data_IF_959413230278
#
_entry.id   IF_959413230278
#
_cell.length_a   1.000
_cell.length_b   1.000
_cell.length_c   1.000
_cell.angle_alpha   90.00
_cell.angle_beta   90.00
_cell.angle_gamma   90.00
#
_symmetry.space_group_name_H-M   'P 1'
#
loop_
_entity.id
_entity.type
_entity.pdbx_description
1 polymer ?
#
# COMPACT_ATOMS: atom_id res chain seq x y z
N UNK A 1 -0.61 23.34 -2.76
CA UNK A 1 -0.44 22.77 -3.82
C UNK A 1 -0.33 20.91 -3.02
N UNK A 2 -1.80 20.26 -3.33
CA UNK A 2 -1.71 18.57 -3.03
C UNK A 2 -0.40 17.79 -3.31
N UNK A 3 -0.27 16.95 -1.97
CA UNK A 3 1.06 16.21 -2.51
C UNK A 3 0.57 14.76 -2.96
N UNK A 4 1.59 14.05 -3.34
CA UNK A 4 1.38 12.56 -3.40
C UNK A 4 2.81 11.86 -2.51
N UNK A 5 1.72 10.81 -1.69
CA UNK A 5 3.01 10.31 -0.73
C UNK A 5 3.44 8.73 -1.47
N UNK A 6 4.01 8.25 -0.91
CA UNK A 6 4.98 6.90 -1.59
C UNK A 6 5.04 5.93 0.05
N UNK A 7 4.67 5.20 0.25
CA UNK A 7 4.72 4.22 1.22
C UNK A 7 4.92 3.27 0.97
N UNK A 8 6.63 2.61 1.41
CA UNK A 8 7.26 2.03 0.98
C UNK A 8 7.20 0.48 2.35
N UNK A 9 7.10 -0.73 1.66
CA UNK A 9 7.17 -1.40 2.30
C UNK A 9 8.57 -2.35 2.15
N UNK A 10 8.43 -3.70 2.56
CA UNK A 10 9.97 -4.66 2.26
C UNK A 10 10.30 -3.99 0.60
N UNK A 11 11.30 -3.95 0.66
CA UNK A 11 11.84 -4.22 -0.41
C UNK A 11 12.12 -2.80 -1.18
N UNK A 12 11.52 -1.46 -0.55
CA UNK A 12 11.09 -0.23 -1.49
C UNK A 12 11.18 1.07 0.16
N UNK A 13 11.98 0.84 1.16
CA UNK A 13 12.13 1.02 2.14
C UNK A 13 12.88 2.65 2.42
N UNK A 14 13.49 2.92 1.15
CA UNK A 14 14.41 3.85 0.61
C UNK A 14 13.95 5.29 0.13
N UNK A 15 13.85 6.16 -0.08
CA UNK A 15 13.48 7.73 -0.49
C UNK A 15 14.71 7.72 -1.91
N UNK A 16 15.07 6.62 -2.17
CA UNK A 16 16.28 6.45 -3.25
C UNK A 16 15.61 7.73 -4.43
N UNK A 17 14.87 8.10 -4.95
CA UNK A 17 14.25 8.00 -6.06
C UNK A 17 14.42 9.92 -5.48
N UNK A 18 14.11 10.62 -4.69
CA UNK A 18 14.07 11.58 -4.44
C UNK A 18 15.13 12.68 -3.80
N UNK A 19 15.16 13.55 -4.61
CA UNK A 19 16.39 15.04 -4.10
C UNK A 19 16.11 15.42 -3.00
N UNK A 20 17.20 16.21 -2.12
CA UNK A 20 17.03 17.29 -1.27
C UNK A 20 15.90 16.83 0.38
N UNK A 21 16.32 15.56 0.19
CA UNK A 21 15.53 14.85 0.98
C UNK A 21 15.90 14.72 2.77
N UNK A 22 14.93 15.75 3.32
CA UNK A 22 14.69 16.01 4.74
C UNK A 22 13.85 15.18 5.32
N UNK A 23 14.37 14.85 6.25
CA UNK A 23 13.30 13.94 7.80
C UNK A 23 12.43 14.62 8.74
N UNK A 24 11.88 14.29 8.95
CA UNK A 24 10.70 15.39 9.75
C UNK A 24 10.08 14.40 10.70
N UNK A 25 9.54 14.72 11.78
CA UNK A 25 8.75 14.44 12.67
C UNK A 25 7.53 15.07 12.59
N UNK A 26 5.93 14.77 12.82
CA UNK A 26 4.73 15.39 12.76
C UNK A 26 3.74 14.34 14.13
N UNK A 27 3.43 15.30 15.05
CA UNK A 27 2.37 14.72 16.15
C UNK A 27 1.22 14.44 15.47
N UNK A 28 0.49 13.10 15.71
CA UNK A 28 -0.74 13.44 15.55
C UNK A 28 -1.77 12.87 16.83
N UNK A 29 -3.14 12.54 16.91
CA UNK A 29 -3.70 12.34 18.01
C UNK A 29 -3.52 10.79 18.01
N UNK A 30 -2.74 9.87 17.56
CA UNK A 30 -2.74 8.65 17.64
C UNK A 30 -0.93 8.29 17.53
N UNK A 31 -0.30 9.41 17.83
CA UNK A 31 1.00 9.11 18.21
C UNK A 31 1.81 9.94 16.92
N UNK A 32 3.61 9.86 17.28
CA UNK A 32 4.20 10.39 16.44
C UNK A 32 4.93 9.48 15.42
N UNK A 33 4.84 10.30 13.99
CA UNK A 33 4.81 9.76 12.75
C UNK A 33 6.66 10.36 11.95
N UNK A 34 7.17 9.54 11.68
CA UNK A 34 8.34 9.95 11.23
C UNK A 34 8.21 9.53 9.69
N UNK A 35 8.66 10.77 8.85
CA UNK A 35 8.59 10.83 7.27
C UNK A 35 9.70 11.74 6.82
N UNK A 36 9.53 11.79 5.47
CA UNK A 36 10.55 12.13 4.74
C UNK A 36 10.02 12.94 3.83
N UNK A 37 10.47 14.07 3.92
CA UNK A 37 9.99 15.25 2.43
C UNK A 37 11.23 15.16 1.30
N UNK A 38 10.94 15.04 0.37
CA UNK A 38 11.74 15.34 -1.07
C UNK A 38 11.38 15.64 -2.18
N UNK A 39 11.72 15.58 -3.57
CA UNK A 39 11.66 16.54 -4.71
C UNK A 39 11.83 15.38 -5.67
N UNK A 40 10.93 15.06 -6.38
CA UNK A 40 10.71 14.43 -8.14
C UNK A 40 10.63 15.36 -8.97
N UNK A 41 11.54 15.78 -10.00
CA UNK A 41 11.20 16.29 -10.68
C UNK A 41 9.98 17.95 -10.48
N UNK A 42 10.86 18.66 -9.37
CA UNK A 42 9.86 19.65 -8.87
C UNK A 42 8.91 19.73 -8.30
N UNK A 43 8.30 18.51 -7.95
CA UNK A 43 6.96 17.62 -7.13
C UNK A 43 7.46 17.28 -5.42
N UNK A 44 7.36 17.97 -4.88
CA UNK A 44 7.09 17.44 -3.19
C UNK A 44 6.53 16.02 -3.22
N UNK A 45 7.23 14.82 -2.73
CA UNK A 45 6.82 13.42 -2.30
C UNK A 45 7.25 13.43 -1.04
N UNK A 46 6.10 12.95 -0.44
CA UNK A 46 6.39 12.38 0.79
C UNK A 46 6.67 11.19 0.65
N UNK A 47 7.04 10.20 1.46
CA UNK A 47 7.65 9.29 1.72
C UNK A 47 7.50 8.81 3.06
N UNK A 48 7.04 7.72 3.19
CA UNK A 48 6.64 6.75 4.50
C UNK A 48 7.34 5.47 4.22
N UNK A 49 8.10 5.35 5.69
CA UNK A 49 8.38 3.64 5.99
C UNK A 49 7.95 2.99 6.72
N UNK A 50 7.32 2.28 5.96
CA UNK A 50 6.05 1.79 6.98
C UNK A 50 6.60 0.97 8.17
N UNK A 51 7.53 -0.05 7.73
CA UNK A 51 8.23 -0.86 8.98
C UNK A 51 9.38 0.15 9.67
N UNK A 52 9.46 1.44 9.96
CA UNK A 52 10.32 2.20 10.43
C UNK A 52 11.63 1.96 9.77
N UNK A 53 12.64 3.06 9.66
CA UNK A 53 14.21 3.04 9.53
C UNK A 53 14.62 1.16 9.98
N UNK A 54 15.42 1.08 8.73
CA UNK A 54 15.46 -0.18 8.81
C UNK A 54 14.85 -1.83 9.49
N UNK A 55 13.30 -1.70 8.96
CA UNK A 55 12.65 -2.53 8.98
C UNK A 55 12.51 -3.03 10.43
N UNK A 56 12.55 -2.26 11.45
CA UNK A 56 12.36 -2.36 13.40
C UNK A 56 10.89 -2.74 13.45
N UNK A 57 9.68 -2.68 12.74
CA UNK A 57 8.45 -2.36 13.28
C UNK A 57 7.64 -3.55 12.36
N UNK A 58 7.03 -4.84 13.14
CA UNK A 58 6.50 -5.95 12.44
C UNK A 58 4.90 -5.52 12.15
N UNK A 59 4.64 -6.29 11.48
CA UNK A 59 3.53 -5.84 10.58
C UNK A 59 1.82 -5.04 11.32
N UNK A 60 1.91 -6.11 12.90
CA UNK A 60 1.27 -6.06 13.72
C UNK A 60 1.13 -4.88 14.26
N UNK A 61 2.69 -4.44 14.59
CA UNK A 61 2.45 -3.22 15.46
C UNK A 61 2.60 -1.69 14.83
N UNK A 62 2.36 -1.69 13.27
CA UNK A 62 2.41 -0.53 12.66
C UNK A 62 1.21 0.07 13.30
N UNK A 63 1.49 1.83 13.34
CA UNK A 63 0.62 2.88 13.96
C UNK A 63 -0.01 2.99 12.38
N UNK A 64 -0.99 2.41 11.66
CA UNK A 64 -1.94 2.88 10.59
C UNK A 64 -2.29 4.02 10.73
N UNK A 65 -3.27 3.89 12.00
CA UNK A 65 -3.82 5.21 12.09
C UNK A 65 -2.65 6.64 11.87
N UNK A 66 -2.15 6.56 12.83
CA UNK A 66 -1.08 7.65 13.03
C UNK A 66 -0.53 8.04 11.47
N UNK A 67 0.07 6.97 10.70
CA UNK A 67 1.14 7.46 9.43
C UNK A 67 -0.05 7.60 8.36
N UNK A 68 -1.76 7.28 8.15
CA UNK A 68 -2.57 7.32 7.62
C UNK A 68 -3.05 8.92 7.94
N UNK A 69 -3.29 9.24 9.21
CA UNK A 69 -3.77 10.70 9.86
C UNK A 69 -2.38 11.85 9.27
N UNK A 70 -1.42 11.40 9.76
CA UNK A 70 -0.03 12.24 9.15
C UNK A 70 -0.20 12.74 7.75
N UNK A 71 -0.44 11.79 6.89
CA UNK A 71 -0.33 12.13 5.83
C UNK A 71 -2.00 12.95 5.25
N UNK A 72 -2.50 13.02 6.24
CA UNK A 72 -4.13 13.54 5.71
C UNK A 72 -3.72 15.37 5.97
N UNK A 73 -3.05 15.52 7.74
CA UNK A 73 -2.55 16.53 8.13
C UNK A 73 -1.38 17.33 6.93
N UNK A 74 -0.95 16.50 6.13
CA UNK A 74 0.24 17.06 5.09
C UNK A 74 -0.22 16.96 3.88
N UNK A 75 -1.73 17.38 3.67
CA UNK A 75 -2.41 17.71 2.49
C UNK A 75 -1.86 16.81 1.29
N UNK A 76 -1.92 15.18 1.70
CA UNK A 76 -1.78 14.37 0.75
C UNK A 76 -3.30 13.93 0.12
N UNK A 77 -3.00 13.61 -1.37
CA UNK A 77 -3.98 13.64 -1.75
C UNK A 77 -3.89 12.39 -2.49
N UNK A 78 -3.28 11.69 -2.92
CA UNK A 78 -2.61 10.26 -3.39
C UNK A 78 -1.89 9.69 -2.74
N UNK A 79 -1.78 7.76 -2.22
CA UNK A 79 -1.58 7.35 -1.72
C UNK A 79 -0.64 6.71 -2.60
N UNK A 80 0.88 5.80 -3.41
CA UNK A 80 0.98 4.73 -3.93
C UNK A 80 1.57 4.12 -2.55
N UNK A 81 1.61 2.97 -2.83
CA UNK A 81 1.84 1.59 -1.05
C UNK A 81 2.29 0.60 -2.30
N UNK A 82 3.23 -0.31 -1.96
CA UNK A 82 3.97 -1.00 -1.96
C UNK A 82 3.69 -2.46 -0.81
N UNK A 83 3.89 -3.20 -0.85
CA UNK A 83 3.83 -4.50 -0.46
C UNK A 83 4.55 -5.79 -0.95
N UNK A 84 5.26 -6.38 -0.60
CA UNK A 84 6.04 -7.83 -0.67
C UNK A 84 5.07 -8.74 -0.25
N UNK A 85 4.27 -9.88 -1.51
CA UNK A 85 3.80 -10.94 -0.99
C UNK A 85 3.70 -12.18 -1.53
N UNK A 86 3.18 -13.63 -1.22
CA UNK A 86 3.11 -14.53 -1.10
C UNK A 86 2.05 -14.42 -2.32
N UNK A 87 2.12 -15.62 -3.86
CA UNK A 87 0.97 -15.50 -4.68
C UNK A 87 0.30 -16.89 -4.24
N UNK A 88 -0.53 -16.94 -4.31
CA UNK A 88 -1.68 -17.68 -4.03
C UNK A 88 -2.37 -17.99 -5.69
N UNK A 89 -2.21 -17.66 -6.62
CA UNK A 89 -2.85 -17.66 -7.69
C UNK A 89 -1.64 -18.61 -8.94
N UNK A 90 -1.14 -19.49 -9.16
CA UNK A 90 -0.42 -19.92 -10.41
C UNK A 90 -0.24 -18.73 -11.25
N UNK A 91 -0.85 -18.20 -11.81
CA UNK A 91 -0.52 -17.43 -12.91
C UNK A 91 0.28 -16.00 -12.30
N UNK A 92 0.47 -15.48 -11.22
CA UNK A 92 1.33 -14.42 -10.54
C UNK A 92 2.51 -14.78 -9.80
N UNK A 93 3.45 -14.63 -11.13
CA UNK A 93 4.40 -15.72 -11.01
C UNK A 93 5.65 -14.53 -9.68
N UNK A 94 6.78 -15.37 -9.23
CA UNK A 94 7.66 -14.77 -8.56
C UNK A 94 8.11 -13.56 -9.55
N UNK A 95 8.65 -12.38 -9.00
CA UNK A 95 9.49 -11.23 -10.20
C UNK A 95 8.47 -10.44 -10.80
N UNK A 96 6.62 -11.11 -10.87
CA UNK A 96 5.84 -10.12 -11.29
C UNK A 96 5.19 -9.25 -10.41
N UNK A 97 4.49 -8.48 -10.87
CA UNK A 97 4.17 -6.57 -10.05
C UNK A 97 2.31 -7.62 -10.03
N UNK A 98 1.45 -7.20 -9.03
CA UNK A 98 -0.17 -7.05 -9.01
C UNK A 98 -0.49 -5.53 -8.70
N UNK A 99 -1.26 -4.70 -9.24
CA UNK A 99 -1.96 -4.00 -9.10
C UNK A 99 -3.48 -4.30 -8.35
N UNK A 100 -3.37 -4.01 -6.91
CA UNK A 100 -4.50 -4.59 -5.96
C UNK A 100 -6.07 -3.81 -6.92
N UNK A 101 -7.29 -4.24 -6.44
CA UNK A 101 -8.03 -4.53 -6.57
C UNK A 101 -9.17 -4.31 -5.36
N UNK A 102 -8.91 -5.61 -4.56
CA UNK A 102 -9.93 -5.92 -3.84
C UNK A 102 -8.92 -6.65 -2.36
N UNK A 103 -9.28 -6.74 -1.18
CA UNK A 103 -8.52 -7.24 -0.19
C UNK A 103 -9.76 -8.12 0.99
N UNK A 104 -9.36 -8.61 1.05
CA UNK A 104 -9.96 -9.49 2.28
C UNK A 104 -8.79 -9.85 3.82
N UNK A 105 -9.67 -9.04 4.28
CA UNK A 105 -9.39 -8.48 6.35
C UNK A 105 -9.56 -9.95 6.95
N UNK A 106 -8.22 -10.96 7.11
CA UNK A 106 -7.74 -11.65 8.07
C UNK A 106 -6.92 -10.78 9.39
N UNK A 107 -6.90 -9.60 9.61
CA UNK A 107 -6.13 -9.36 10.69
C UNK A 107 -7.17 -9.28 12.15
N UNK A 108 -6.58 -9.39 13.32
CA UNK A 108 -7.02 -9.41 14.40
C UNK A 108 -7.48 -8.55 15.17
N UNK A 109 -6.25 -8.23 15.57
CA UNK A 109 -5.89 -6.51 16.91
C UNK A 109 -5.70 -5.61 16.15
N UNK A 110 -5.53 -4.81 15.11
CA UNK A 110 -5.38 -3.85 14.39
C UNK A 110 -6.62 -2.73 14.50
N UNK A 111 -6.43 -1.17 14.97
CA UNK A 111 -7.24 -0.50 14.88
C UNK A 111 -7.61 -0.04 13.50
N UNK A 112 -8.73 -0.25 13.08
CA UNK A 112 -8.83 -0.08 11.65
C UNK A 112 -9.90 1.38 11.20
N UNK A 113 -9.86 1.79 12.23
CA UNK A 113 -10.70 3.06 11.55
C UNK A 113 -10.65 4.21 12.58
N UNK A 114 -10.78 5.51 12.21
CA UNK A 114 -10.69 6.95 12.41
C UNK A 114 -12.26 7.02 13.18
N UNK A 115 -13.51 6.41 12.65
CA UNK A 115 -14.94 6.50 13.72
C UNK A 115 -14.78 5.62 14.49
N UNK A 116 -14.23 5.44 15.63
CA UNK A 116 -14.24 4.94 16.63
C UNK A 116 -15.63 4.86 17.63
N UNK A 117 -16.12 5.80 17.36
CA UNK A 117 -17.36 6.43 17.85
C UNK A 117 -16.93 7.94 19.23
N UNK A 118 -15.87 8.23 18.92
CA UNK A 118 -14.84 9.23 19.74
C UNK A 118 -15.33 10.36 19.41
N UNK A 119 -13.79 10.83 18.86
CA UNK A 119 -13.27 12.25 18.33
C UNK A 119 -14.63 12.31 16.96
N UNK A 120 -14.40 11.44 16.06
CA UNK A 120 -15.19 11.69 14.59
C UNK A 120 -16.85 10.58 14.35
N UNK A 121 -16.92 10.13 15.97
CA UNK A 121 -17.94 9.58 15.69
C UNK A 121 -18.26 8.34 14.99
N UNK A 122 -19.48 7.89 14.15
CA UNK A 122 -19.45 6.51 13.96
C UNK A 122 -19.65 6.68 12.42
N UNK A 123 -19.10 6.14 11.32
CA UNK A 123 -19.75 6.35 10.10
C UNK A 123 -19.07 4.80 9.05
N UNK A 124 -20.00 4.53 7.85
CA UNK A 124 -20.16 3.26 7.55
C UNK A 124 -19.77 3.30 6.24
N UNK A 125 -18.42 3.31 5.47
CA UNK A 125 -18.20 4.08 4.14
C UNK A 125 -18.27 2.56 3.45
N UNK A 126 -18.34 3.02 2.04
CA UNK A 126 -18.60 2.09 0.88
C UNK A 126 -17.29 1.37 0.51
N UNK A 127 -17.18 0.96 0.44
CA UNK A 127 -15.64 -0.65 0.21
C UNK A 127 -15.99 -1.38 -1.12
N UNK A 128 -16.89 -1.10 -1.95
CA UNK A 128 -17.45 -1.88 -3.15
C UNK A 128 -15.66 -1.62 -4.08
N UNK A 129 -15.23 -0.47 -3.71
CA UNK A 129 -14.04 -0.01 -4.63
C UNK A 129 -12.82 0.36 -3.82
N UNK A 130 -12.32 -0.55 -2.84
CA UNK A 130 -11.26 -0.04 -1.91
C UNK A 130 -10.10 1.00 -2.41
N UNK A 131 -9.55 0.52 -3.81
CA UNK A 131 -8.39 1.08 -4.08
C UNK A 131 -9.19 2.41 -5.26
N UNK A 132 -8.29 3.44 -5.33
CA UNK A 132 -8.91 4.41 -6.33
C UNK A 132 -8.72 4.25 -8.04
N UNK A 133 -9.82 4.31 -8.42
CA UNK A 133 -9.93 3.84 -9.98
C UNK A 133 -8.92 4.53 -10.82
N UNK A 134 -8.78 5.98 -10.65
CA UNK A 134 -7.88 7.37 -10.96
C UNK A 134 -6.26 6.76 -11.11
N UNK A 135 -6.24 6.46 -9.63
CA UNK A 135 -4.81 6.16 -9.47
C UNK A 135 -4.35 4.70 -9.82
N UNK A 136 -4.98 3.83 -10.33
CA UNK A 136 -4.69 2.26 -10.08
C UNK A 136 -4.75 2.95 -12.46
N UNK A 137 -5.78 3.35 -12.67
CA UNK A 137 -5.58 3.69 -14.58
C UNK A 137 -3.92 4.41 -14.43
N UNK A 138 -3.71 5.30 -13.78
CA UNK A 138 -2.15 6.15 -14.24
C UNK A 138 -1.57 5.26 -13.76
N UNK A 139 -1.35 4.17 -12.86
CA UNK A 139 -0.30 2.90 -12.19
C UNK A 139 -0.28 1.95 -13.88
N UNK A 140 -1.36 1.38 -14.44
CA UNK A 140 -1.44 0.64 -15.45
C UNK A 140 -0.67 1.19 -16.75
N UNK A 141 -1.02 2.88 -16.88
CA UNK A 141 -0.48 3.61 -17.91
C UNK A 141 1.14 3.47 -17.80
N UNK A 142 1.62 3.64 -17.06
CA UNK A 142 2.70 3.72 -16.66
C UNK A 142 3.56 2.35 -16.77
N UNK A 143 2.73 1.37 -16.18
CA UNK A 143 3.03 0.04 -16.82
C UNK A 143 3.71 -0.72 -18.06
N UNK A 144 2.53 -0.39 -18.75
CA UNK A 144 2.46 -0.20 -20.10
C UNK A 144 3.80 0.61 -20.81
N UNK A 145 3.80 1.68 -20.52
CA UNK A 145 4.62 2.54 -21.26
C UNK A 145 5.93 2.49 -20.91
N UNK A 146 6.73 1.53 -19.81
CA UNK A 146 7.55 0.95 -19.36
C UNK A 146 7.46 -0.55 -19.40
N UNK A 147 6.50 -0.94 -20.66
CA UNK A 147 7.34 -2.55 -20.49
C UNK A 147 7.10 -3.44 -19.52
N UNK A 148 6.09 -3.07 -18.36
CA UNK A 148 6.55 -4.10 -17.31
C UNK A 148 5.32 -5.12 -17.27
N UNK A 149 5.82 -5.86 -16.84
CA UNK A 149 4.33 -6.99 -16.51
C UNK A 149 3.97 -6.88 -15.40
N UNK A 150 2.89 -5.95 -15.19
CA UNK A 150 1.99 -5.52 -14.21
C UNK A 150 0.74 -5.97 -14.50
N UNK A 151 0.00 -7.24 -13.68
CA UNK A 151 -1.45 -7.73 -13.47
C UNK A 151 -2.19 -6.85 -12.87
N UNK A 152 -3.06 -6.63 -13.90
CA UNK A 152 -4.44 -5.42 -13.58
C UNK A 152 -4.97 -5.43 -12.73
N UNK A 153 -5.61 -6.60 -11.68
CA UNK A 153 -6.08 -6.38 -10.77
C UNK A 153 -5.72 -8.15 -10.01
N UNK A 154 -5.53 -7.86 -8.51
CA UNK A 154 -5.72 -8.99 -7.24
C UNK A 154 -6.33 -8.72 -6.10
N UNK A 155 -6.97 -9.90 -5.48
CA UNK A 155 -7.35 -10.01 -4.53
C UNK A 155 -6.51 -10.04 -3.16
N UNK A 156 -6.05 -8.94 -2.60
CA UNK A 156 -4.99 -9.03 -0.83
C UNK A 156 -6.06 -9.51 -0.10
N UNK A 157 -5.07 -10.95 0.49
CA UNK A 157 -5.49 -11.39 1.89
C UNK A 157 -4.76 -10.77 3.25
N UNK A 158 -5.19 -10.14 3.90
CA UNK A 158 -4.05 -9.29 4.72
C UNK A 158 -4.48 -10.59 5.83
N UNK A 159 -3.43 -10.85 6.73
CA UNK A 159 -2.66 -11.63 7.92
C UNK A 159 -2.43 -11.24 8.99
N UNK A 160 -2.35 -11.29 10.04
CA UNK A 160 -2.06 -10.34 11.33
C UNK A 160 -0.18 -10.27 10.90
N UNK A 161 0.44 -11.62 10.70
CA UNK A 161 1.57 -11.93 10.86
C UNK A 161 1.79 -11.96 12.32
N UNK A 162 3.04 -12.00 12.91
CA UNK A 162 4.54 -11.94 11.71
C UNK A 162 4.74 -13.51 11.03
N UNK A 163 4.20 -14.21 11.82
CA UNK A 163 4.55 -15.85 10.93
C UNK A 163 3.64 -15.74 9.41
N UNK A 164 4.60 -16.32 9.24
CA UNK A 164 3.82 -17.10 7.49
C UNK A 164 2.99 -18.20 7.80
N UNK A 165 1.71 -17.41 6.23
CA UNK A 165 0.63 -19.20 6.52
C UNK A 165 1.03 -20.41 6.44
N UNK A 166 0.04 -21.48 7.22
CA UNK A 166 0.04 -22.89 6.85
C UNK A 166 -0.39 -22.89 5.32
N UNK A 167 -0.13 -23.94 4.89
CA UNK A 167 -0.69 -24.58 3.91
C UNK A 167 -2.16 -24.74 3.85
N UNK A 168 -2.65 -25.55 4.79
CA UNK A 168 -3.91 -25.27 5.06
C UNK A 168 -4.76 -23.93 5.06
N UNK A 169 -4.20 -22.99 5.50
CA UNK A 169 -4.91 -21.37 5.87
C UNK A 169 -4.80 -21.22 4.18
N UNK A 170 -3.71 -20.88 3.33
CA UNK A 170 -3.50 -21.05 2.06
C UNK A 170 -4.32 -21.63 1.30
N UNK A 171 -4.80 -22.43 1.50
CA UNK A 171 -5.65 -23.41 1.00
C UNK A 171 -7.16 -23.15 1.16
N UNK A 172 -7.54 -22.68 2.19
CA UNK A 172 -8.94 -21.79 2.31
C UNK A 172 -8.96 -20.29 1.81
N UNK A 173 -7.32 -19.51 1.87
CA UNK A 173 -7.99 -17.90 1.74
C UNK A 173 -7.91 -18.34 -0.05
N UNK A 174 -7.32 -19.22 -1.01
CA UNK A 174 -7.48 -19.46 -2.09
C UNK A 174 -8.83 -19.78 -2.64
N UNK A 175 -9.62 -20.76 -1.78
CA UNK A 175 -11.11 -20.97 -2.03
C UNK A 175 -11.69 -19.98 -1.65
N UNK A 176 -11.19 -18.85 -0.96
CA UNK A 176 -12.31 -17.40 -0.73
C UNK A 176 -12.04 -16.56 -2.12
N UNK A 177 -11.10 -16.93 -2.82
CA UNK A 177 -10.63 -15.81 -3.88
C UNK A 177 -9.27 -14.90 -3.91
N UNK A 178 -8.64 -15.31 -2.92
CA UNK A 178 -7.72 -14.38 -3.05
C UNK A 178 -6.34 -14.96 -3.73
N UNK A 179 -5.62 -13.99 -4.57
CA UNK A 179 -4.53 -13.88 -5.67
C UNK A 179 -3.23 -14.22 -4.68
N UNK A 180 -3.23 -13.53 -4.14
CA UNK A 180 -1.75 -12.91 -3.22
C UNK A 180 -2.18 -12.63 -1.64
N UNK A 181 -1.24 -12.96 -0.40
CA UNK A 181 -1.12 -12.71 0.72
C UNK A 181 0.01 -11.82 0.99
N UNK A 182 -0.45 -11.05 2.34
CA UNK A 182 0.71 -10.14 2.71
C UNK A 182 0.29 -10.00 4.25
N UNK A 183 0.94 -8.99 4.84
CA UNK A 183 0.81 -8.70 6.33
C UNK A 183 0.43 -6.82 6.69
N UNK A 184 -0.11 -6.47 5.58
CA UNK A 184 0.13 -5.01 5.72
C UNK A 184 -0.82 -4.05 5.20
N UNK A 185 -1.57 -4.61 3.80
CA UNK A 185 -2.48 -3.74 2.94
C UNK A 185 -3.89 -3.11 3.52
N UNK A 186 -3.75 -3.91 4.86
CA UNK A 186 -4.86 -3.15 5.85
C UNK A 186 -4.81 -3.37 7.35
N UNK A 187 -4.98 -2.45 8.38
CA UNK A 187 -6.11 -1.35 7.72
C UNK A 187 -5.83 0.03 6.91
N UNK A 188 -4.28 -0.19 6.28
CA UNK A 188 -3.94 1.27 5.17
C UNK A 188 -4.98 1.33 4.49
N UNK A 189 -5.63 0.30 3.69
CA UNK A 189 -6.25 0.91 2.55
C UNK A 189 -7.81 1.56 3.16
N UNK A 190 -8.14 0.88 4.10
CA UNK A 190 -9.67 1.70 4.85
C UNK A 190 -9.10 2.85 5.05
N UNK A 191 -8.24 2.75 6.54
CA UNK A 191 -8.36 4.42 6.46
C UNK A 191 -7.82 5.02 5.88
N UNK A 192 -7.01 4.93 4.30
CA UNK A 192 -7.12 5.98 3.60
C UNK A 192 -8.42 6.45 2.85
N UNK A 193 -9.57 5.29 2.71
CA UNK A 193 -10.75 5.59 2.21
C UNK A 193 -11.39 6.51 3.37
N UNK A 194 -10.72 6.22 4.71
CA UNK A 194 -12.00 7.30 5.84
C UNK A 194 -10.90 8.55 5.77
N UNK A 195 -10.08 8.58 5.42
CA UNK A 195 -9.24 10.16 5.15
C UNK A 195 -9.12 10.63 3.90
N UNK A 196 -10.11 10.49 2.92
CA UNK A 196 -10.41 11.16 2.17
C UNK A 196 -9.34 11.03 0.96
N UNK A 197 -8.41 9.78 1.12
CA UNK A 197 -6.81 10.17 0.31
C UNK A 197 -7.28 9.25 -1.13
N UNK A 198 -7.08 9.18 -2.08
CA UNK A 198 -7.24 8.48 -2.96
C UNK A 198 -6.10 7.44 -2.89
N UNK A 199 -6.10 6.07 -3.01
CA UNK A 199 -5.18 4.88 -2.17
C UNK A 199 -4.85 3.80 -3.83
N UNK A 200 -3.57 3.17 -3.90
CA UNK A 200 -3.64 2.43 -4.85
C UNK A 200 -2.07 1.53 -3.85
N UNK A 201 -1.99 0.07 -4.04
CA UNK A 201 -1.25 -0.31 -4.18
C UNK A 201 -0.80 -1.57 -5.00
N UNK A 202 0.35 -1.47 -5.09
CA UNK A 202 1.54 -2.31 -5.91
C UNK A 202 1.71 -3.23 -5.08
N UNK A 203 1.73 -4.57 -5.44
CA UNK A 203 2.01 -5.63 -4.62
C UNK A 203 3.42 -6.92 -5.59
N UNK A 204 4.68 -6.79 -4.64
CA UNK A 204 6.21 -7.33 -5.36
C UNK A 204 5.41 -8.61 -5.23
N UNK A 205 5.82 -9.62 -5.83
CA UNK A 205 5.58 -11.20 -5.77
C UNK A 205 6.56 -11.38 -5.57
N UNK A 206 6.98 -12.11 -4.31
CA UNK A 206 8.45 -12.70 -4.07
C UNK A 206 8.51 -13.84 -3.93
N UNK A 207 7.46 -14.61 -3.67
CA UNK A 207 7.43 -16.41 -3.84
C UNK A 207 5.73 -16.81 -4.06
N UNK A 208 5.93 -17.96 -4.35
CA UNK A 208 4.13 -18.55 -4.21
C UNK A 208 3.90 -18.78 -2.52
N UNK A 209 3.34 -18.80 -1.96
CA UNK A 209 2.58 -18.73 -0.68
C UNK A 209 2.64 -20.38 -0.34
N UNK A 210 2.78 -21.00 0.28
CA UNK A 210 2.80 -21.92 1.41
C UNK A 210 2.23 -23.53 0.63
N UNK A 211 2.32 -24.40 -0.02
CA UNK A 211 1.82 -25.17 -0.36
C UNK A 211 1.03 -24.91 -1.90
N UNK A 212 1.56 -23.89 -2.92
CA UNK A 212 1.06 -23.50 -3.97
C UNK A 212 2.11 -24.42 -5.03
N UNK A 213 3.45 -24.21 -4.92
CA UNK A 213 4.30 -25.39 -5.35
C UNK A 213 5.18 -26.22 -4.65
N UNK A 214 5.59 -27.52 -5.52
CA UNK A 214 6.37 -28.18 -4.69
C UNK A 214 8.05 -27.97 -4.55
N UNK A 215 8.28 -26.55 -5.63
CA UNK A 215 9.81 -26.45 -5.39
C UNK A 215 9.80 -25.16 -4.41
N UNK A 216 10.86 -25.14 -3.27
CA UNK A 216 11.68 -24.44 -2.85
C UNK A 216 12.33 -23.25 -3.25
N UNK A 217 12.02 -21.96 -3.20
CA UNK A 217 12.95 -21.27 -3.82
C UNK A 217 14.41 -20.78 -2.91
N UNK A 218 15.22 -20.99 -3.54
CA UNK A 218 16.53 -20.76 -2.74
C UNK A 218 16.48 -18.98 -2.49
N UNK A 219 17.11 -19.15 -1.34
CA UNK A 219 17.55 -17.37 -0.82
C UNK A 219 18.15 -16.41 -1.75
N UNK A 220 18.58 -17.01 -2.70
CA UNK A 220 19.43 -16.09 -3.23
C UNK A 220 18.34 -15.62 -4.68
N UNK A 221 17.67 -16.18 -4.95
CA UNK A 221 16.60 -16.48 -5.84
C UNK A 221 15.88 -15.36 -5.79
N UNK A 222 14.97 -15.45 -4.49
CA UNK A 222 13.99 -14.39 -3.47
C UNK A 222 14.70 -13.17 -3.34
N UNK A 223 16.20 -12.85 -3.61
CA UNK A 223 16.78 -12.32 -3.23
C UNK A 223 16.47 -10.81 -4.59
N UNK A 224 17.21 -11.47 -5.90
CA UNK A 224 17.50 -11.17 -6.80
C UNK A 224 15.72 -10.42 -7.49
N UNK A 225 14.56 -11.50 -7.13
CA UNK A 225 13.56 -11.63 -7.45
C UNK A 225 13.09 -10.02 -6.75
N UNK A 226 12.98 -10.16 -5.85
CA UNK A 226 12.72 -8.78 -4.86
C UNK A 226 13.64 -7.34 -5.56
N UNK A 227 15.09 -7.25 -5.77
CA UNK A 227 15.72 -6.47 -6.50
C UNK A 227 15.30 -6.17 -7.68
N UNK A 228 14.74 -6.72 -8.67
CA UNK A 228 14.02 -7.01 -10.05
C UNK A 228 12.89 -6.19 -9.71
N UNK A 229 11.96 -6.76 -9.08
CA UNK A 229 10.60 -5.96 -8.55
C UNK A 229 10.96 -4.96 -8.23
N UNK A 230 11.56 -4.22 -7.55
CA UNK A 230 11.66 -3.00 -6.55
C UNK A 230 12.13 -2.01 -8.23
N UNK A 231 13.00 -2.23 -8.76
CA UNK A 231 13.32 -1.57 -10.25
C UNK A 231 12.53 -1.59 -10.94
N UNK A 232 11.80 -2.36 -11.38
CA UNK A 232 10.26 -2.34 -11.88
C UNK A 232 9.21 -1.46 -11.40
N UNK A 233 8.89 -1.45 -9.98
CA UNK A 233 7.92 -0.82 -9.21
C UNK A 233 8.69 0.62 -9.32
N UNK A 234 9.65 1.11 -9.18
CA UNK A 234 10.34 2.04 -9.02
C UNK A 234 9.59 3.18 -10.27
N UNK A 235 10.41 2.59 -11.46
CA UNK A 235 10.26 2.79 -12.81
C UNK A 235 8.64 3.36 -13.29
N UNK A 236 7.81 2.55 -12.52
CA UNK A 236 6.10 2.82 -12.92
C UNK A 236 6.17 3.95 -11.92
N UNK A 237 6.57 4.08 -10.34
CA UNK A 237 6.27 4.69 -9.77
C UNK A 237 6.19 6.59 -9.89
N UNK A 238 7.89 6.55 -10.48
CA UNK A 238 8.38 7.95 -10.86
C UNK A 238 7.53 8.25 -12.28
N UNK A 239 6.87 7.78 -12.92
CA UNK A 239 5.91 7.87 -14.28
C UNK A 239 4.89 8.36 -13.72
N UNK A 240 4.07 8.19 -12.23
CA UNK A 240 2.80 8.62 -11.81
C UNK A 240 3.38 9.71 -11.36
N UNK A 241 4.34 9.63 -10.37
CA UNK A 241 5.25 11.03 -9.58
C UNK A 241 4.87 12.08 -10.44
N UNK A 242 5.60 11.71 -11.84
CA UNK A 242 5.50 12.92 -12.90
C UNK A 242 3.89 13.39 -13.88
N UNK A 243 3.15 12.33 -13.80
CA UNK A 243 2.00 12.49 -14.97
C UNK A 243 0.66 12.23 -14.33
N UNK A 244 0.38 12.02 -12.62
CA UNK A 244 -0.72 12.09 -12.13
C UNK A 244 -0.77 13.61 -11.61
N UNK A 245 -2.20 13.76 -12.06
CA UNK A 245 -2.78 14.71 -11.46
C UNK A 245 -3.53 14.77 -10.14
N UNK A 246 -2.63 15.56 -9.19
CA UNK A 246 -3.06 15.35 -7.81
C UNK A 246 -4.71 16.30 -7.20
N UNK A 247 -4.74 17.18 -8.26
CA UNK A 247 -5.74 18.31 -8.18
C UNK A 247 -6.86 17.93 -8.53
N UNK A 248 -7.10 16.56 -9.37
CA UNK A 248 -8.16 15.64 -9.80
C UNK A 248 -9.10 16.10 -9.39
N UNK A 249 -10.39 15.82 -9.49
CA UNK A 249 -11.46 15.78 -8.67
C UNK A 249 -11.67 13.86 -9.01
N UNK A 250 -12.29 13.11 -7.46
CA UNK A 250 -12.09 11.66 -7.37
C UNK A 250 -13.29 11.18 -6.58
N UNK A 251 -13.66 10.19 -6.50
CA UNK A 251 -14.67 9.91 -5.40
C UNK A 251 -14.10 9.39 -4.18
N UNK A 252 -12.98 9.08 -4.05
CA UNK A 252 -12.44 9.03 -2.54
C UNK A 252 -12.49 10.64 -1.89
N UNK A 253 -12.29 11.32 -2.31
CA UNK A 253 -12.46 12.33 -1.95
C UNK A 253 -13.82 13.29 -1.09
N UNK A 254 -14.04 12.61 -1.61
CA UNK A 254 -16.21 12.50 -0.94
C UNK A 254 -16.52 11.48 -0.27
N UNK A 255 -15.83 10.80 -0.02
CA UNK A 255 -15.98 9.15 0.90
C UNK A 255 -16.88 9.49 2.09
N UNK A 256 -16.41 10.13 2.57
CA UNK A 256 -16.84 10.60 3.89
C UNK A 256 -18.13 11.53 3.83
N UNK A 257 -17.99 12.06 3.08
CA UNK A 257 -19.16 13.45 3.10
C UNK A 257 -20.25 13.52 3.62
N UNK A 258 -20.90 12.30 3.19
CA UNK A 258 -22.22 12.00 4.10
C UNK A 258 -22.28 11.70 5.56
N UNK A 259 -21.09 11.83 5.99
CA UNK A 259 -20.64 11.96 7.51
C UNK A 259 -20.36 13.21 8.04
N UNK A 260 -20.64 14.30 6.79
CA UNK A 260 -19.80 15.37 7.45
C UNK A 260 -17.81 15.59 6.55
N UNK A 261 -17.84 14.67 6.21
CA UNK A 261 -16.17 14.63 6.13
C UNK A 261 -15.02 14.21 6.88
N UNK A 262 -14.10 14.01 6.46
CA UNK A 262 -12.82 13.80 7.27
C UNK A 262 -12.18 15.11 7.87
N UNK A 263 -12.32 15.46 8.87
CA UNK A 263 -11.46 16.99 9.29
C UNK A 263 -10.19 16.74 9.94
N UNK A 264 -9.13 17.20 9.66
CA UNK A 264 -7.71 16.98 10.75
C UNK A 264 -7.64 18.43 11.34
#
# INVERSE_FOLDING_TARGET
MKKIAFIGGTGAENSVLLKDVTEHIIETPYGEVKYEAGFFEGREIIHLSRHGAHHTIPPHKINYRANMFALKILDVAAVISTTAVGSLNPDYKPGELVLLDQFIDMTKAREGTFYDGERYGVAHLDMSHPYCASLREAILAAGRKEGITLHPQGTYICTEGPRFETPAEIKAYRMWGADVVGMTNVPECQLAREAEICYASISMVTNFAAGITKEELSHQEVLDCMAENSRNMYRIVTDVFETYDVEKDCHCRHAAEAFGGFHV
#
